data_IF_946886318524
#
_entry.id   IF_946886318524
#
_cell.length_a   1.000
_cell.length_b   1.000
_cell.length_c   1.000
_cell.angle_alpha   90.00
_cell.angle_beta   90.00
_cell.angle_gamma   90.00
#
_symmetry.space_group_name_H-M   'P 1'
#
loop_
_entity.id
_entity.type
_entity.pdbx_description
1 polymer ?
#
# COMPACT_ATOMS: atom_id res chain seq x y z
N UNK A 1 -19.44 6.87 -19.98
CA UNK A 1 -19.90 8.49 -20.25
C UNK A 1 -18.06 9.26 -19.21
N UNK A 2 -17.43 9.70 -19.95
CA UNK A 2 -16.00 10.14 -19.58
C UNK A 2 -16.74 10.83 -18.32
N UNK A 3 -16.71 11.12 -17.22
CA UNK A 3 -16.87 12.06 -16.31
C UNK A 3 -15.54 12.98 -16.03
N UNK A 4 -14.21 12.36 -16.52
CA UNK A 4 -12.98 13.31 -15.98
C UNK A 4 -12.72 14.15 -16.72
N UNK A 5 -13.17 14.25 -18.20
CA UNK A 5 -13.01 15.53 -19.36
C UNK A 5 -12.96 17.15 -18.71
N UNK A 6 -13.89 17.32 -17.69
CA UNK A 6 -14.30 19.14 -17.41
C UNK A 6 -13.92 19.29 -15.70
N UNK A 7 -12.77 18.11 -14.50
CA UNK A 7 -13.03 18.49 -13.49
C UNK A 7 -11.97 19.32 -12.94
N UNK A 8 -11.61 20.07 -11.89
CA UNK A 8 -10.91 21.38 -11.92
C UNK A 8 -10.06 20.31 -11.08
N UNK A 9 -8.60 20.65 -11.26
CA UNK A 9 -7.74 20.09 -10.03
C UNK A 9 -8.07 19.80 -8.76
N UNK A 10 -8.55 20.69 -8.22
CA UNK A 10 -8.85 20.16 -6.64
C UNK A 10 -10.33 19.10 -6.53
N UNK A 11 -11.16 18.95 -7.28
CA UNK A 11 -12.17 18.09 -7.61
C UNK A 11 -11.46 16.92 -7.78
N UNK A 12 -10.36 16.67 -8.85
CA UNK A 12 -9.76 15.53 -9.41
C UNK A 12 -9.26 14.79 -8.07
N UNK A 13 -8.21 15.99 -7.15
CA UNK A 13 -7.38 15.31 -6.16
C UNK A 13 -8.59 14.81 -4.62
N UNK A 14 -9.58 16.04 -4.75
CA UNK A 14 -10.18 15.97 -3.77
C UNK A 14 -11.82 15.22 -2.96
N UNK A 15 -11.70 14.56 -4.33
CA UNK A 15 -12.60 13.49 -4.21
C UNK A 15 -11.77 11.62 -4.21
N UNK A 16 -12.66 10.88 -3.92
CA UNK A 16 -12.30 9.84 -3.93
C UNK A 16 -12.59 8.79 -4.90
N UNK A 17 -11.94 8.24 -5.52
CA UNK A 17 -12.22 7.60 -6.60
C UNK A 17 -13.00 6.18 -6.47
N UNK A 18 -13.80 5.39 -7.49
CA UNK A 18 -14.19 3.84 -7.07
C UNK A 18 -13.32 3.05 -6.30
N UNK A 19 -12.07 2.76 -6.91
CA UNK A 19 -11.15 2.40 -6.79
C UNK A 19 -10.67 2.84 -4.80
N UNK A 20 -10.52 3.70 -4.85
CA UNK A 20 -10.39 4.52 -3.46
C UNK A 20 -10.72 4.41 -2.65
N UNK A 21 -12.00 4.30 -2.94
CA UNK A 21 -13.78 4.17 -2.14
C UNK A 21 -13.76 2.87 -1.71
N UNK A 22 -13.23 1.74 -2.32
CA UNK A 22 -13.18 -0.04 -2.04
C UNK A 22 -12.20 0.45 -0.93
N UNK A 23 -11.04 0.72 -1.05
CA UNK A 23 -10.06 0.87 0.42
C UNK A 23 -10.17 1.42 1.07
N UNK A 24 -11.21 2.65 0.90
CA UNK A 24 -11.52 3.34 2.73
C UNK A 24 -12.53 2.69 2.87
N UNK A 25 -13.32 2.03 2.77
CA UNK A 25 -14.13 0.77 3.66
C UNK A 25 -13.58 -0.38 4.03
N UNK A 26 -12.25 -0.26 3.64
CA UNK A 26 -11.62 -1.25 4.32
C UNK A 26 -10.98 -0.75 5.23
N UNK A 27 -10.64 0.57 5.55
CA UNK A 27 -9.61 0.90 6.66
C UNK A 27 -10.17 0.46 7.89
N UNK A 28 -11.06 0.59 8.73
CA UNK A 28 -11.21 0.17 9.56
C UNK A 28 -10.65 -1.20 10.07
N UNK A 29 -10.98 -1.88 9.20
CA UNK A 29 -11.00 -3.27 9.59
C UNK A 29 -9.52 -3.79 9.44
N UNK A 30 -8.70 -3.12 8.30
CA UNK A 30 -6.76 -2.95 8.10
C UNK A 30 -6.40 -2.80 9.57
N UNK A 31 -7.19 -1.43 9.98
CA UNK A 31 -6.64 -0.88 11.35
C UNK A 31 -6.77 -1.48 12.26
N UNK A 32 -7.77 -2.29 12.53
CA UNK A 32 -7.95 -3.57 13.71
C UNK A 32 -7.11 -4.64 13.83
N UNK A 33 -6.32 -4.82 12.59
CA UNK A 33 -5.40 -6.36 12.28
C UNK A 33 -3.73 -5.31 12.23
N UNK A 34 -4.18 -4.37 12.81
CA UNK A 34 -2.75 -3.52 12.64
C UNK A 34 -1.73 -3.10 11.48
N UNK A 35 -2.86 -1.92 10.54
CA UNK A 35 -2.40 -1.83 9.23
C UNK A 35 -3.13 -0.58 8.88
N UNK A 36 -2.54 0.71 9.31
CA UNK A 36 -2.75 1.97 9.16
C UNK A 36 -2.99 2.68 7.38
N UNK A 37 -4.32 2.68 6.62
CA UNK A 37 -3.69 3.23 5.24
C UNK A 37 -3.60 4.98 5.69
N UNK A 38 -2.87 6.10 4.74
CA UNK A 38 -2.71 6.98 4.31
C UNK A 38 -4.04 7.66 4.81
N UNK A 39 -4.02 8.84 5.13
CA UNK A 39 -5.25 9.95 5.74
C UNK A 39 -6.27 9.71 4.80
N UNK A 40 -5.91 10.42 3.93
CA UNK A 40 -6.71 9.89 2.73
C UNK A 40 -8.04 8.90 2.36
N UNK A 41 -7.33 7.97 3.20
CA UNK A 41 -8.45 6.50 3.09
C UNK A 41 -9.39 6.42 4.34
N UNK A 42 -9.34 7.39 5.14
CA UNK A 42 -10.32 7.78 6.10
C UNK A 42 -11.40 8.12 6.04
N UNK A 43 -12.31 6.88 6.83
CA UNK A 43 -13.84 7.85 6.54
C UNK A 43 -13.98 9.37 6.20
N UNK A 44 -13.64 9.56 7.51
CA UNK A 44 -13.94 11.20 7.80
C UNK A 44 -12.93 12.35 6.89
N UNK A 45 -12.16 12.03 6.15
CA UNK A 45 -11.04 12.55 4.90
C UNK A 45 -11.58 13.70 4.46
N UNK A 46 -11.23 14.76 4.67
CA UNK A 46 -11.81 16.08 3.76
C UNK A 46 -9.99 16.16 3.46
N UNK A 47 -9.96 16.98 2.38
CA UNK A 47 -8.66 17.40 1.38
C UNK A 47 -8.07 18.69 2.34
N UNK A 48 -6.65 18.03 3.27
CA UNK A 48 -6.25 19.15 3.69
C UNK A 48 -5.22 20.53 3.71
N UNK A 49 -5.46 20.51 2.10
CA UNK A 49 -5.14 22.07 1.33
C UNK A 49 -6.25 22.72 1.30
N UNK A 50 -7.76 22.34 1.37
CA UNK A 50 -9.03 23.18 2.02
C UNK A 50 -8.72 23.66 2.83
N UNK A 51 -8.49 23.15 4.15
CA UNK A 51 -8.13 23.98 5.35
C UNK A 51 -6.61 24.56 5.72
N UNK A 52 -5.69 24.37 5.01
CA UNK A 52 -4.37 24.82 5.42
C UNK A 52 -3.84 25.70 4.03
N UNK A 53 -4.48 25.62 3.41
CA UNK A 53 -4.08 26.36 2.49
C UNK A 53 -2.11 26.16 1.38
N UNK A 54 -2.51 25.08 1.64
CA UNK A 54 -0.97 24.07 1.20
C UNK A 54 -1.44 23.78 -0.09
N UNK A 55 -0.29 23.80 -1.37
CA UNK A 55 -0.62 23.80 -2.89
C UNK A 55 -1.29 21.90 -2.97
N UNK A 56 -1.89 21.90 -3.41
CA UNK A 56 -2.23 20.38 -4.12
C UNK A 56 -1.50 19.51 -4.32
N UNK A 57 -0.50 19.67 -5.02
CA UNK A 57 0.82 19.17 -5.60
C UNK A 57 1.64 18.98 -4.16
N UNK A 58 1.75 19.87 -3.15
CA UNK A 58 2.54 19.47 -1.92
C UNK A 58 2.22 18.93 -0.58
N UNK A 59 0.64 18.48 -1.13
CA UNK A 59 0.08 17.80 -0.30
C UNK A 59 -0.20 16.01 -0.31
N UNK A 60 0.30 15.36 0.72
CA UNK A 60 0.87 13.88 1.18
C UNK A 60 -1.19 13.07 0.11
N UNK A 61 -2.18 14.22 1.24
CA UNK A 61 -3.14 13.15 1.01
C UNK A 61 -3.79 13.65 -0.37
N UNK A 62 -2.94 14.40 -1.46
CA UNK A 62 -3.34 14.67 -2.92
C UNK A 62 -2.68 13.68 -3.53
N UNK A 63 -2.29 12.56 -2.98
CA UNK A 63 -1.85 11.41 -4.00
C UNK A 63 -2.70 10.22 -3.88
N UNK A 64 -3.24 10.45 -5.17
CA UNK A 64 -4.17 8.96 -5.68
C UNK A 64 -3.80 7.69 -6.34
N UNK A 65 -4.35 6.33 -6.37
CA UNK A 65 -4.68 5.18 -6.84
C UNK A 65 -4.38 5.76 -8.01
N UNK A 66 -3.95 6.02 -8.83
CA UNK A 66 -4.08 6.35 -10.54
C UNK A 66 -3.90 5.27 -11.13
N UNK A 67 -3.64 4.16 -11.30
CA UNK A 67 -3.63 2.91 -12.08
C UNK A 67 -3.97 1.89 -10.94
N UNK A 68 -3.31 1.64 -10.05
CA UNK A 68 -2.81 0.53 -9.06
C UNK A 68 -4.29 -0.01 -8.20
N UNK A 69 -4.81 -0.79 -8.74
CA UNK A 69 -6.54 -0.70 -8.61
C UNK A 69 -6.41 -2.00 -6.88
N UNK A 70 -5.38 -2.48 -6.95
CA UNK A 70 -4.98 -4.42 -6.05
C UNK A 70 -4.02 -3.93 -5.02
N UNK A 71 -3.56 -2.62 -5.47
CA UNK A 71 -2.11 -2.36 -4.58
C UNK A 71 -2.40 -0.93 -3.43
N UNK A 72 -1.75 -1.30 -2.25
CA UNK A 72 -1.91 0.37 -1.35
C UNK A 72 -1.02 0.29 -0.51
N UNK A 73 0.18 1.11 -0.30
CA UNK A 73 0.58 1.71 0.79
C UNK A 73 0.06 1.60 2.68
N UNK A 74 0.81 1.09 3.22
CA UNK A 74 0.01 1.35 4.95
C UNK A 74 1.54 1.30 5.64
N UNK A 75 0.66 1.82 7.07
CA UNK A 75 1.82 2.03 8.19
C UNK A 75 1.39 0.95 9.13
N UNK A 76 2.52 -0.37 8.80
CA UNK A 76 2.54 -1.21 10.51
C UNK A 76 2.14 -0.52 11.80
N UNK A 77 1.01 -0.43 12.86
CA UNK A 77 1.16 0.25 13.82
C UNK A 77 1.90 -0.55 14.74
N UNK A 78 2.63 -1.70 14.95
CA UNK A 78 3.02 -2.15 15.73
C UNK A 78 4.15 -1.78 16.03
N UNK A 79 5.02 -1.42 15.00
CA UNK A 79 6.96 -0.66 14.76
C UNK A 79 6.77 0.35 13.85
N UNK A 80 5.55 1.51 13.03
CA UNK A 80 5.67 1.94 12.67
C UNK A 80 6.38 1.78 11.25
N UNK A 81 6.32 0.31 10.54
CA UNK A 81 7.49 0.09 9.14
C UNK A 81 6.24 0.34 8.03
N UNK A 82 6.42 0.86 7.00
CA UNK A 82 5.77 1.00 5.87
C UNK A 82 5.93 -0.64 5.50
N UNK A 83 4.51 -0.86 4.93
CA UNK A 83 3.94 -2.13 4.01
C UNK A 83 3.59 -1.74 2.87
N UNK A 84 3.45 -2.78 2.33
CA UNK A 84 2.40 -2.49 0.95
C UNK A 84 1.54 -3.38 1.19
N UNK A 85 0.21 -3.45 0.77
CA UNK A 85 -0.95 -4.42 0.98
C UNK A 85 -1.39 -4.48 -0.70
N UNK A 86 -1.75 -5.84 -1.20
CA UNK A 86 -2.19 -6.09 -1.95
C UNK A 86 -3.24 -7.17 -2.02
N UNK A 87 -4.54 -6.42 -2.68
CA UNK A 87 -5.53 -7.54 -2.62
C UNK A 87 -5.42 -8.56 -4.17
N UNK A 88 -6.15 -9.64 -3.73
CA UNK A 88 -5.68 -10.92 -3.82
C UNK A 88 -7.30 -11.69 -4.00
N UNK A 89 -6.98 -12.51 -4.74
CA UNK A 89 -8.60 -13.80 -4.89
C UNK A 89 -7.92 -14.66 -3.86
N UNK A 90 -8.87 -15.39 -2.95
CA UNK A 90 -8.69 -16.37 -1.67
C UNK A 90 -8.53 -17.72 -2.50
N UNK A 91 -7.23 -18.17 -1.88
CA UNK A 91 -7.07 -19.00 -2.64
C UNK A 91 -6.34 -19.17 -4.52
N UNK A 92 -5.85 -18.02 -4.71
CA UNK A 92 -5.16 -18.26 -5.84
C UNK A 92 -4.19 -18.87 -6.11
N UNK A 93 -3.32 -19.15 -6.98
CA UNK A 93 -2.18 -19.53 -7.38
C UNK A 93 -1.15 -18.80 -7.24
N UNK A 94 -0.98 -17.54 -6.84
CA UNK A 94 -0.21 -16.53 -6.92
C UNK A 94 -0.30 -16.43 -4.90
N UNK A 95 -0.97 -15.95 -4.22
CA UNK A 95 -0.99 -16.25 -2.79
C UNK A 95 -0.56 -18.02 -2.59
N UNK A 96 -0.20 -18.88 -3.26
CA UNK A 96 -0.42 -19.77 -2.09
C UNK A 96 1.29 -20.68 -3.14
N UNK A 97 1.78 -19.83 -4.02
CA UNK A 97 3.21 -19.95 -4.25
C UNK A 97 4.01 -19.18 -3.24
N UNK A 98 3.32 -17.71 -3.14
CA UNK A 98 4.28 -16.61 -2.43
C UNK A 98 4.07 -16.81 -0.76
N UNK A 99 3.17 -17.53 -0.66
CA UNK A 99 2.87 -17.95 1.20
C UNK A 99 3.82 -19.77 1.38
N UNK A 100 4.37 -20.74 0.52
CA UNK A 100 5.04 -21.43 0.87
C UNK A 100 6.64 -20.98 0.57
N UNK A 101 6.55 -19.78 -0.64
CA UNK A 101 8.29 -19.24 -0.40
C UNK A 101 8.40 -18.55 0.74
N UNK A 102 7.43 -17.91 1.81
CA UNK A 102 7.49 -17.22 2.92
C UNK A 102 7.72 -18.03 4.09
N UNK A 103 7.25 -19.67 3.84
CA UNK A 103 7.19 -20.17 5.01
C UNK A 103 8.50 -21.25 5.39
N UNK A 104 8.62 -21.83 6.45
CA UNK A 104 10.03 -22.55 6.70
C UNK A 104 9.90 -23.79 5.88
N UNK A 105 10.58 -24.45 5.38
CA UNK A 105 12.33 -23.40 5.37
C UNK A 105 12.80 -22.66 4.31
N UNK A 106 11.92 -22.84 3.63
CA UNK A 106 11.96 -21.69 1.95
C UNK A 106 12.09 -20.34 2.29
N UNK A 107 12.14 -19.63 3.20
CA UNK A 107 12.20 -18.29 3.54
C UNK A 107 13.68 -18.24 4.52
N UNK A 108 14.22 -19.58 5.06
CA UNK A 108 15.31 -19.66 5.29
C UNK A 108 16.63 -19.62 4.33
N UNK A 109 16.04 -20.08 2.86
CA UNK A 109 17.24 -20.86 1.67
C UNK A 109 17.38 -19.43 1.37
N UNK A 110 19.06 -19.55 1.45
CA UNK A 110 19.69 -18.70 0.86
C UNK A 110 19.85 -18.15 -0.85
N UNK A 111 18.97 -19.22 -1.59
CA UNK A 111 18.60 -19.41 -2.89
C UNK A 111 17.47 -18.34 -3.48
N UNK A 112 16.39 -18.23 -1.89
CA UNK A 112 15.29 -17.81 -2.18
C UNK A 112 15.27 -15.81 -1.96
N UNK A 113 15.22 -15.24 -3.32
CA UNK A 113 14.75 -14.01 -2.97
C UNK A 113 13.26 -13.48 -3.19
N UNK A 114 12.96 -14.28 -2.82
CA UNK A 114 11.23 -14.09 -3.07
C UNK A 114 10.94 -12.74 -1.66
N UNK A 115 10.22 -11.74 -1.93
CA UNK A 115 9.29 -11.11 -1.16
C UNK A 115 9.16 -11.84 -0.21
N UNK A 116 9.19 -11.72 1.05
CA UNK A 116 8.71 -12.32 1.81
C UNK A 116 7.13 -11.97 2.12
N UNK A 117 6.18 -12.88 2.57
CA UNK A 117 4.57 -12.35 3.20
C UNK A 117 4.97 -12.32 4.42
N UNK A 118 4.35 -10.79 5.02
CA UNK A 118 4.79 -10.63 6.81
C UNK A 118 3.18 -11.29 7.21
N UNK A 119 1.57 -11.49 6.46
CA UNK A 119 0.30 -11.51 6.76
C UNK A 119 -0.31 -11.65 5.85
N UNK A 120 -1.13 -12.41 5.77
CA UNK A 120 -2.79 -12.85 5.03
C UNK A 120 -3.24 -12.43 5.87
N UNK A 121 -4.49 -11.63 5.10
CA UNK A 121 -5.88 -11.05 6.06
C UNK A 121 -6.92 -11.36 5.16
N UNK A 122 -7.97 -11.75 5.72
CA UNK A 122 -9.46 -12.20 5.13
C UNK A 122 -9.84 -11.26 5.05
N UNK A 123 -11.01 -10.68 3.61
CA UNK A 123 -11.86 -9.83 3.78
C UNK A 123 -12.87 -9.94 4.39
N UNK A 124 -13.54 -9.31 5.59
CA UNK A 124 -14.53 -9.91 6.78
C UNK A 124 -15.63 -9.67 5.40
N UNK A 125 -16.09 -9.06 4.77
CA UNK A 125 -17.14 -8.39 4.25
C UNK A 125 -17.33 -9.41 2.63
N UNK A 126 -16.08 -9.72 1.94
CA UNK A 126 -15.70 -10.93 1.09
C UNK A 126 -15.07 -11.87 0.88
N UNK A 127 -15.55 -13.15 1.21
CA UNK A 127 -14.72 -14.13 1.47
C UNK A 127 -13.79 -14.77 -0.01
N UNK A 128 -14.19 -13.58 -1.06
CA UNK A 128 -13.29 -14.13 -2.50
C UNK A 128 -11.84 -13.63 -2.42
N UNK A 129 -11.94 -12.64 -1.17
CA UNK A 129 -10.70 -11.50 -1.48
C UNK A 129 -10.19 -11.62 -0.32
N UNK A 130 -8.58 -11.56 -0.36
CA UNK A 130 -7.49 -11.95 0.70
C UNK A 130 -6.63 -10.44 0.45
N UNK A 131 -5.82 -10.17 1.72
CA UNK A 131 -5.15 -9.11 1.54
C UNK A 131 -3.73 -9.80 1.92
N UNK A 132 -2.78 -9.49 1.04
CA UNK A 132 -1.07 -10.25 1.57
C UNK A 132 -0.52 -8.86 1.69
N UNK A 133 -0.21 -8.75 3.08
CA UNK A 133 1.02 -8.06 3.54
C UNK A 133 2.17 -8.27 3.51
N UNK A 134 3.14 -6.93 2.63
CA UNK A 134 4.31 -7.73 2.07
C UNK A 134 5.12 -6.01 2.98
N UNK A 135 7.04 -6.47 2.37
CA UNK A 135 7.93 -5.03 2.60
C UNK A 135 7.36 -3.71 1.91
N UNK A 136 7.23 -2.75 2.39
CA UNK A 136 7.65 -1.51 1.13
C UNK A 136 8.61 -1.47 0.87
N UNK A 137 8.98 -1.91 -0.52
CA UNK A 137 9.87 -1.97 -1.70
C UNK A 137 10.25 -0.88 -1.91
N UNK A 138 11.86 -0.66 -2.71
CA UNK A 138 12.33 0.44 -3.20
C UNK A 138 12.21 0.12 -4.90
N UNK A 139 12.21 1.62 -5.61
CA UNK A 139 12.36 1.24 -6.85
C UNK A 139 13.53 0.33 -7.62
N UNK A 140 13.99 -0.33 -8.06
CA UNK A 140 15.63 -1.06 -8.78
C UNK A 140 16.67 -0.01 -8.34
N UNK A 141 16.48 1.41 -9.05
CA UNK A 141 17.26 2.16 -9.58
C UNK A 141 17.25 2.85 -8.99
N UNK A 142 17.00 3.13 -7.05
CA UNK A 142 16.78 3.69 -6.17
C UNK A 142 17.77 3.38 -5.13
N UNK A 143 18.87 3.45 -4.62
CA UNK A 143 19.38 4.51 -5.19
C UNK A 143 20.28 3.57 -6.42
N UNK A 144 20.92 4.33 -7.36
CA UNK A 144 21.53 4.14 -8.47
C UNK A 144 21.97 2.45 -8.32
N UNK A 145 21.98 1.60 -8.95
CA UNK A 145 22.72 0.40 -8.87
C UNK A 145 24.03 0.07 -8.64
N UNK A 146 24.82 0.78 -9.04
CA UNK A 146 26.21 1.82 -9.32
C UNK A 146 26.61 2.06 -7.72
N UNK A 147 26.05 2.66 -7.27
CA UNK A 147 26.38 3.24 -5.53
C UNK A 147 25.92 1.48 -4.61
N UNK A 148 25.22 0.85 -4.93
CA UNK A 148 24.77 -0.31 -3.89
C UNK A 148 26.20 -1.02 -3.99
N UNK A 149 26.87 -0.95 -2.99
CA UNK A 149 27.84 -2.00 -2.56
C UNK A 149 26.83 -3.54 -2.51
N UNK A 150 27.40 -4.65 -3.47
CA UNK A 150 26.16 -5.63 -3.02
C UNK A 150 26.32 -6.64 -1.63
N UNK A 151 24.99 -5.82 -0.54
CA UNK A 151 24.09 -6.76 0.49
C UNK A 151 23.50 -6.31 0.91
N UNK A 152 22.38 -7.15 0.78
CA UNK A 152 21.02 -6.73 1.66
C UNK A 152 20.13 -5.60 1.66
N UNK A 153 18.60 -6.29 2.06
CA UNK A 153 17.45 -4.87 1.79
C UNK A 153 17.55 -4.28 2.57
N UNK A 154 17.72 -3.13 2.00
CA UNK A 154 17.86 -1.67 2.47
C UNK A 154 16.14 -1.42 3.81
N UNK A 155 16.64 -1.42 4.63
CA UNK A 155 15.85 -1.27 5.74
C UNK A 155 15.34 0.16 5.60
N UNK A 156 14.59 0.37 5.86
CA UNK A 156 13.75 2.31 5.79
C UNK A 156 14.51 2.98 6.78
N UNK A 157 15.31 4.17 6.24
CA UNK A 157 15.82 5.37 7.23
C UNK A 157 14.43 6.28 7.31
N UNK A 158 14.31 6.16 8.14
CA UNK A 158 13.05 7.43 8.52
C UNK A 158 13.15 8.59 7.55
N UNK A 159 12.18 8.68 7.04
CA UNK A 159 11.80 10.34 6.59
C UNK A 159 11.55 11.18 7.83
N UNK A 160 12.03 12.42 7.66
CA UNK A 160 12.28 13.39 8.86
C UNK A 160 11.38 14.95 7.62
N UNK A 161 10.43 15.13 8.07
CA UNK A 161 9.82 16.72 7.77
C UNK A 161 9.74 16.77 6.53
#
# INVERSE_FOLDING_TARGET
>A
MNRFRNMSRDELHGTLGIIELRWRDRQQFLESQGYMLRPRYHPDWSPSWRRTGVKIREAEDSIVLWARHNVIDATRIADGKLVYIKQVKTGDEETRIASTLSSEPLCKDPRNHCVPILDVLQDPNDKAISFLVMPFLRYIDDPNLRSLKIFWIVENRSWRA
#
